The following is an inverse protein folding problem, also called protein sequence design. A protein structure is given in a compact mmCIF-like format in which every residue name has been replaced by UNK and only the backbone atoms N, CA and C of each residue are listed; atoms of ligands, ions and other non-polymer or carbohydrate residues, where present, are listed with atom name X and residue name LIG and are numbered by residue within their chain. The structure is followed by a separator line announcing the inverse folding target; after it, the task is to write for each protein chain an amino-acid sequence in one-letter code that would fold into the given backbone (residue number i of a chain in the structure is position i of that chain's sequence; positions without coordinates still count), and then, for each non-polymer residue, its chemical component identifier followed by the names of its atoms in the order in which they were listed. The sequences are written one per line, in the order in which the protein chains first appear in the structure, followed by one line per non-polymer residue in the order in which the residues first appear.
data_IF_741726935288
#
_entry.id   IF_741726935288
#
_cell.length_a   1.000
_cell.length_b   1.000
_cell.length_c   1.000
_cell.angle_alpha   90.00
_cell.angle_beta   90.00
_cell.angle_gamma   90.00
#
_symmetry.space_group_name_H-M   'P 1'
#
loop_
_entity.id
_entity.type
_entity.pdbx_description
1 polymer ?
#
# COMPACT_ATOMS: atom_id res chain seq x y z
N UNK A 1 -22.59 -10.54 -14.43
CA UNK A 1 -21.96 -9.46 -14.85
C UNK A 1 -22.06 -8.20 -13.66
N UNK A 2 -20.64 -8.52 -13.34
CA UNK A 2 -20.14 -7.29 -12.53
C UNK A 2 -19.58 -6.16 -13.42
N UNK A 3 -20.06 -4.93 -13.40
CA UNK A 3 -19.34 -3.58 -13.87
C UNK A 3 -18.75 -3.19 -12.33
N UNK A 4 -16.84 -3.81 -12.44
CA UNK A 4 -16.43 -3.35 -12.18
C UNK A 4 -16.11 -1.62 -12.64
N UNK A 5 -16.81 -0.56 -12.13
CA UNK A 5 -16.27 1.00 -12.36
C UNK A 5 -15.32 1.15 -12.33
N UNK A 6 -13.83 0.94 -12.86
CA UNK A 6 -13.37 1.36 -13.13
C UNK A 6 -12.92 2.46 -12.57
N UNK A 7 -12.13 2.37 -10.94
CA UNK A 7 -11.73 3.74 -10.54
C UNK A 7 -10.39 4.69 -11.00
N UNK A 8 -10.72 5.44 -12.01
CA UNK A 8 -9.15 6.32 -12.94
C UNK A 8 -8.73 7.04 -11.46
N UNK A 9 -8.16 6.23 -10.72
CA UNK A 9 -7.47 7.08 -9.82
C UNK A 9 -6.10 7.48 -10.52
N UNK A 10 -5.55 8.83 -10.43
CA UNK A 10 -4.76 9.90 -10.93
C UNK A 10 -3.06 8.83 -10.30
N UNK A 11 -2.09 8.82 -11.00
CA UNK A 11 -0.85 8.59 -10.54
C UNK A 11 -0.35 10.01 -9.76
N UNK A 12 0.59 9.33 -9.01
CA UNK A 12 1.00 10.71 -8.44
C UNK A 12 1.66 11.55 -9.09
N UNK A 13 2.45 11.51 -9.86
CA UNK A 13 2.83 12.12 -10.89
C UNK A 13 1.89 13.16 -11.84
N UNK A 14 1.31 12.62 -12.22
CA UNK A 14 -0.39 13.59 -12.96
C UNK A 14 -1.35 14.20 -11.68
N UNK A 15 -1.11 13.98 -10.81
CA UNK A 15 -1.62 14.97 -10.00
C UNK A 15 -0.69 16.20 -9.07
N UNK A 16 0.68 16.06 -9.46
CA UNK A 16 2.13 16.77 -9.47
C UNK A 16 1.68 17.23 -10.68
N UNK A 17 1.78 17.33 -11.59
CA UNK A 17 1.91 17.57 -13.06
C UNK A 17 0.44 18.68 -13.07
N UNK A 18 -0.72 18.34 -12.64
CA UNK A 18 -1.32 19.18 -12.80
C UNK A 18 -1.32 20.60 -11.92
N UNK A 19 -1.02 20.54 -10.99
CA UNK A 19 -0.58 21.40 -9.58
C UNK A 19 0.37 22.80 -10.34
N UNK A 20 1.58 22.15 -10.97
CA UNK A 20 2.38 22.83 -11.39
C UNK A 20 1.45 23.79 -12.63
N UNK A 21 0.46 23.31 -13.22
CA UNK A 21 0.15 23.60 -14.51
C UNK A 21 -0.65 24.42 -13.94
N UNK A 22 -1.30 24.11 -13.56
CA UNK A 22 -2.80 25.69 -12.38
C UNK A 22 -1.58 26.56 -11.79
N UNK A 23 -0.43 26.60 -10.78
CA UNK A 23 -0.18 27.23 -10.45
C UNK A 23 0.98 28.14 -11.44
N UNK A 24 1.10 27.52 -12.54
CA UNK A 24 2.07 28.52 -13.47
C UNK A 24 0.96 29.23 -14.17
N UNK A 25 0.04 28.81 -14.37
CA UNK A 25 -1.39 29.61 -15.49
C UNK A 25 -2.08 30.71 -14.01
N UNK A 26 -1.64 30.64 -13.18
CA UNK A 26 -2.03 31.49 -12.07
C UNK A 26 -0.78 32.61 -11.56
N UNK A 27 0.68 32.41 -12.35
CA UNK A 27 1.45 33.37 -12.51
C UNK A 27 2.19 33.19 -11.60
N UNK A 28 2.74 32.10 -10.68
CA UNK A 28 3.25 31.74 -9.64
C UNK A 28 4.87 31.68 -9.80
N UNK A 29 5.88 32.07 -9.32
CA UNK A 29 7.24 32.28 -9.92
C UNK A 29 7.18 30.82 -9.88
N UNK A 30 8.30 30.38 -10.77
CA UNK A 30 9.11 28.85 -10.66
C UNK A 30 9.61 28.45 -9.39
N UNK A 31 10.34 29.28 -8.82
CA UNK A 31 10.75 29.53 -7.38
C UNK A 31 9.93 28.76 -6.38
N UNK A 32 8.64 29.36 -6.16
CA UNK A 32 7.43 29.41 -5.32
C UNK A 32 6.30 27.49 -5.88
N UNK A 33 6.51 27.41 -7.22
CA UNK A 33 6.41 26.30 -7.86
C UNK A 33 7.22 24.83 -7.26
N UNK A 34 8.51 24.98 -7.72
CA UNK A 34 9.48 24.14 -6.59
C UNK A 34 9.53 23.96 -5.57
N UNK A 35 8.92 24.85 -4.54
CA UNK A 35 8.55 24.51 -3.07
C UNK A 35 7.53 23.48 -2.73
N UNK A 36 6.67 23.94 -3.54
CA UNK A 36 5.29 23.00 -3.68
C UNK A 36 5.78 21.81 -3.95
N UNK A 37 5.92 21.68 -5.13
CA UNK A 37 6.69 20.25 -5.86
C UNK A 37 6.99 19.49 -4.93
N UNK A 38 8.34 20.21 -3.95
CA UNK A 38 8.87 19.34 -3.14
C UNK A 38 8.17 19.05 -2.01
N UNK A 39 7.54 20.01 -1.54
CA UNK A 39 6.09 19.08 -0.31
C UNK A 39 5.66 18.11 -1.02
N UNK A 40 4.70 18.57 -2.27
CA UNK A 40 3.78 17.19 -2.23
C UNK A 40 4.80 15.74 -2.39
N UNK A 41 5.83 15.95 -3.43
CA UNK A 41 6.84 14.92 -3.20
C UNK A 41 6.57 13.83 -1.63
N UNK A 42 7.66 14.78 -0.97
CA UNK A 42 7.37 14.18 0.53
C UNK A 42 6.30 13.82 1.04
N UNK A 43 5.10 14.54 0.66
CA UNK A 43 3.72 14.46 1.25
C UNK A 43 2.82 12.89 1.04
N UNK A 44 3.17 12.93 -0.69
CA UNK A 44 2.95 11.46 -1.43
C UNK A 44 4.11 10.44 -1.03
N UNK A 45 5.18 10.70 -0.59
CA UNK A 45 6.54 9.68 -0.08
C UNK A 45 5.89 8.69 1.12
N UNK A 46 5.44 9.60 2.34
CA UNK A 46 5.24 9.41 3.26
C UNK A 46 4.07 8.32 3.83
N UNK A 47 2.99 9.20 2.60
CA UNK A 47 1.19 8.01 2.04
C UNK A 47 1.87 6.83 1.22
N UNK A 48 2.70 6.74 0.75
CA UNK A 48 2.47 5.59 0.00
C UNK A 48 3.36 4.72 0.91
N UNK A 49 4.71 5.32 1.21
CA UNK A 49 5.50 4.03 2.49
C UNK A 49 4.41 3.35 3.58
N UNK A 50 3.59 4.01 4.13
CA UNK A 50 2.71 3.76 5.30
C UNK A 50 1.61 3.00 4.82
N UNK A 51 1.00 3.16 3.98
CA UNK A 51 0.06 2.60 2.91
C UNK A 51 -0.19 1.13 2.00
N UNK A 52 1.10 1.34 1.56
CA UNK A 52 1.72 0.18 0.09
C UNK A 52 2.15 -0.72 1.23
N UNK A 53 2.84 -0.45 2.12
CA UNK A 53 3.50 -1.43 2.92
C UNK A 53 2.86 -2.28 3.66
N UNK A 54 1.81 -1.47 4.43
CA UNK A 54 0.76 -2.36 5.29
C UNK A 54 -0.28 -3.31 4.02
N UNK A 55 -0.75 -2.69 3.14
CA UNK A 55 -1.25 -3.35 2.09
C UNK A 55 -0.95 -4.52 1.67
N UNK A 56 0.40 -4.49 1.13
CA UNK A 56 1.28 -5.09 0.68
C UNK A 56 1.46 -6.11 1.59
N UNK A 57 1.72 -6.32 2.77
CA UNK A 57 2.41 -7.30 3.92
C UNK A 57 1.17 -8.09 4.25
N UNK A 58 -0.06 -7.11 5.15
CA UNK A 58 -1.43 -8.03 4.80
C UNK A 58 -1.92 -9.04 4.21
N UNK A 59 -1.75 -8.41 2.26
CA UNK A 59 -1.78 -9.34 1.55
C UNK A 59 -0.98 -10.44 1.03
N UNK A 60 0.36 -9.97 1.34
CA UNK A 60 1.37 -11.87 1.43
C UNK A 60 1.06 -11.98 2.64
N UNK A 61 0.82 -11.57 3.83
CA UNK A 61 0.62 -12.66 5.45
C UNK A 61 -0.98 -13.52 4.67
N UNK A 62 -2.13 -13.04 3.97
CA UNK A 62 -3.09 -14.00 4.13
C UNK A 62 -2.63 -14.84 2.87
N UNK A 63 -2.02 -14.39 1.43
CA UNK A 63 -1.96 -15.15 0.59
C UNK A 63 -0.50 -16.26 1.17
N UNK A 64 0.39 -16.02 2.00
CA UNK A 64 1.25 -17.12 2.80
C UNK A 64 0.52 -17.87 3.88
N UNK A 65 -0.58 -17.75 4.30
CA UNK A 65 -1.60 -18.55 5.04
C UNK A 65 -2.55 -19.54 3.94
N UNK A 66 -2.82 -19.01 2.37
CA UNK A 66 -3.15 -19.91 1.55
C UNK A 66 -2.42 -21.20 1.18
N UNK A 67 -0.84 -20.48 1.28
CA UNK A 67 -0.01 -21.42 0.16
C UNK A 67 0.63 -22.38 1.21
N UNK A 68 0.53 -21.86 2.44
CA UNK A 68 1.29 -23.04 2.84
C UNK A 68 0.35 -23.51 4.41
N UNK A 69 -0.07 -24.58 4.18
CA UNK A 69 -1.00 -25.21 5.38
C UNK A 69 -0.08 -25.62 6.17
N UNK A 70 -0.39 -24.71 7.14
CA UNK A 70 0.20 -24.25 8.47
C UNK A 70 0.23 -25.18 9.24
N UNK A 71 0.84 -26.52 9.28
CA UNK A 71 1.06 -27.71 9.95
C UNK A 71 0.84 -26.89 11.16
N UNK A 72 -0.34 -27.45 11.72
CA UNK A 72 -0.96 -27.25 13.15
C UNK A 72 -0.04 -28.29 13.82
N UNK A 73 0.92 -27.81 14.71
CA UNK A 73 1.60 -28.02 15.83
C UNK A 73 0.43 -28.88 17.00
N UNK A 74 -0.10 -29.66 16.84
CA UNK A 74 -0.82 -30.33 17.73
C UNK A 74 0.47 -30.72 18.67
N UNK A 75 0.58 -29.88 19.91
CA UNK A 75 0.75 -30.25 21.06
C UNK A 75 -0.07 -30.68 21.75
N UNK A 76 -0.43 -31.89 22.26
CA UNK A 76 -0.56 -31.85 23.62
C UNK A 76 -1.61 -33.39 23.72
N UNK A 77 -0.63 -33.85 24.52
CA UNK A 77 -0.94 -35.26 25.30
C UNK A 77 -2.30 -36.17 25.80
N UNK A 78 -2.29 -37.25 25.39
CA UNK A 78 -2.21 -38.19 26.75
C UNK A 78 -2.38 -39.60 26.25
N UNK A 79 -1.24 -40.55 27.18
CA UNK A 79 -1.18 -41.25 28.39
C UNK A 79 -1.93 -42.28 27.96
N UNK A 80 -0.63 -43.26 28.46
CA UNK A 80 -0.68 -44.55 29.31
C UNK A 80 -1.07 -45.76 28.55
N UNK A 81 -0.16 -46.41 28.91
CA UNK A 81 -0.37 -48.40 29.11
C UNK A 81 -1.08 -49.08 28.29
N UNK A 82 -0.06 -50.39 27.69
CA UNK A 82 0.04 -52.23 28.13
C UNK A 82 0.93 -52.67 27.95
N UNK A 83 1.22 -53.26 28.58
CA UNK A 83 2.28 -54.22 28.38
C UNK A 83 1.76 -55.94 28.05
N UNK A 84 2.93 -55.90 27.10
CA UNK A 84 3.49 -57.51 26.42
C UNK A 84 4.93 -57.63 26.24
#
# INVERSE_FOLDING_TARGET
MAREGAINCLTESQVISYVVYVMAKMGYSRKNIAEVVQELNHTFDIKSDDFIYKASLIVGQEDRKKLLPTIRSDKDNNSSNKVT
#
